data_IF_305796357882
#
_entry.id   IF_305796357882
#
_cell.length_a   1.000
_cell.length_b   1.000
_cell.length_c   1.000
_cell.angle_alpha   90.00
_cell.angle_beta   90.00
_cell.angle_gamma   90.00
#
_symmetry.space_group_name_H-M   'P 1'
#
loop_
_entity.id
_entity.type
_entity.pdbx_description
1 polymer ?
#
# COMPACT_ATOMS: atom_id res chain seq x y z
N UNK A 1 -11.10 8.26 21.19
CA UNK A 1 -10.39 7.85 20.46
C UNK A 1 -11.75 7.43 18.98
N UNK A 2 -11.41 8.81 17.92
CA UNK A 2 -12.73 8.74 17.42
C UNK A 2 -11.59 7.20 16.18
N UNK A 3 -12.64 6.49 16.08
CA UNK A 3 -12.02 5.27 15.32
C UNK A 3 -12.13 5.57 13.42
N UNK A 4 -12.68 6.18 13.38
CA UNK A 4 -13.05 6.51 11.44
C UNK A 4 -12.81 8.31 11.46
N UNK A 5 -12.13 8.91 11.91
CA UNK A 5 -11.32 10.34 11.35
C UNK A 5 -10.91 10.43 10.46
N UNK A 6 -10.93 11.31 9.43
CA UNK A 6 -10.15 11.98 8.30
C UNK A 6 -8.76 11.66 8.84
N UNK A 7 -8.11 11.87 9.74
CA UNK A 7 -6.69 12.50 10.09
C UNK A 7 -6.08 10.73 10.24
N UNK A 8 -7.44 9.47 11.11
CA UNK A 8 -6.93 8.76 11.13
C UNK A 8 -6.89 7.57 9.59
N UNK A 9 -7.73 7.49 8.92
CA UNK A 9 -7.60 7.16 7.26
C UNK A 9 -6.96 7.87 6.81
N UNK A 10 -6.17 9.09 6.66
CA UNK A 10 -5.33 9.32 5.98
C UNK A 10 -3.59 9.38 6.70
N UNK A 11 -3.42 8.70 7.64
CA UNK A 11 -2.21 7.94 8.44
C UNK A 11 -1.16 7.68 7.05
N UNK A 12 -0.36 8.73 6.81
CA UNK A 12 1.00 9.01 6.57
C UNK A 12 1.83 7.32 6.11
N UNK A 13 1.90 6.88 7.45
CA UNK A 13 2.33 4.98 7.26
C UNK A 13 1.48 4.73 6.64
N UNK A 14 -0.15 4.63 6.79
CA UNK A 14 -0.94 3.64 6.07
C UNK A 14 -1.07 2.27 6.65
N UNK A 15 -1.56 1.50 6.39
CA UNK A 15 -2.45 0.45 7.06
C UNK A 15 -1.64 -1.17 5.82
N UNK A 16 -1.64 -2.42 6.89
CA UNK A 16 -1.15 -3.22 6.21
C UNK A 16 -2.40 -4.51 5.89
N UNK A 17 -2.38 -4.01 4.61
CA UNK A 17 -3.97 -5.30 4.09
C UNK A 17 -3.56 -6.93 3.88
N UNK A 18 -4.62 -7.05 3.21
CA UNK A 18 -4.44 -8.70 2.58
C UNK A 18 -3.47 -8.98 1.53
N UNK A 19 -3.76 -7.86 0.37
CA UNK A 19 -2.51 -7.94 -0.12
C UNK A 19 -1.42 -7.05 -0.16
N UNK A 20 -1.54 -6.51 0.84
CA UNK A 20 -0.25 -5.29 1.26
C UNK A 20 -0.75 -4.22 1.77
N UNK A 21 0.52 -3.12 1.80
CA UNK A 21 0.58 -2.26 2.24
C UNK A 21 -0.65 -0.92 1.59
N UNK A 22 -1.35 -0.38 2.06
CA UNK A 22 -2.20 0.78 1.61
C UNK A 22 -2.04 1.85 2.34
N UNK A 23 -2.54 3.44 1.90
CA UNK A 23 -3.15 4.37 2.35
C UNK A 23 -3.88 5.22 1.77
N UNK A 24 -4.64 5.38 2.51
CA UNK A 24 -5.71 7.11 1.66
C UNK A 24 -5.06 7.97 2.06
N UNK A 25 -5.25 8.94 0.80
CA UNK A 25 -4.26 10.29 0.41
C UNK A 25 -5.88 11.56 1.06
N UNK A 26 -5.02 12.84 1.51
CA UNK A 26 -5.96 13.76 1.78
C UNK A 26 -6.81 14.20 0.25
N UNK A 27 -6.52 13.58 -1.16
CA UNK A 27 -7.96 13.95 -2.51
C UNK A 27 -8.57 12.81 -2.34
N UNK A 28 -8.95 11.83 -1.23
CA UNK A 28 -9.64 10.69 -1.64
C UNK A 28 -9.13 9.49 -2.13
N UNK A 29 -8.02 9.60 -2.96
CA UNK A 29 -7.31 8.47 -3.58
C UNK A 29 -6.88 7.43 -2.26
N UNK A 30 -6.21 6.45 -3.13
CA UNK A 30 -5.30 5.36 -2.61
C UNK A 30 -4.22 5.42 -3.00
N UNK A 31 -3.08 4.48 -2.00
CA UNK A 31 -2.09 4.39 -2.69
C UNK A 31 -1.55 2.96 -2.39
N UNK A 32 -0.93 2.07 -3.09
CA UNK A 32 -0.43 0.54 -2.83
C UNK A 32 0.79 0.46 -2.81
N UNK A 33 1.44 -0.12 -1.88
CA UNK A 33 2.16 -0.87 -2.27
C UNK A 33 2.45 -2.25 -2.83
N UNK A 34 2.19 -2.56 -4.19
CA UNK A 34 2.16 -4.09 -5.02
C UNK A 34 3.38 -4.82 -4.92
N UNK A 35 3.22 -5.63 -5.25
CA UNK A 35 3.89 -6.63 -5.50
C UNK A 35 4.05 -6.31 -7.15
N UNK A 36 5.89 -6.77 -7.68
CA UNK A 36 5.96 -7.04 -9.09
C UNK A 36 5.63 -8.68 -9.32
N UNK A 37 4.76 -9.27 -10.02
CA UNK A 37 4.36 -10.22 -10.76
C UNK A 37 5.29 -10.60 -12.30
N UNK A 38 5.92 -11.68 -12.38
CA UNK A 38 6.20 -11.97 -14.22
C UNK A 38 5.15 -13.32 -13.75
N UNK A 39 4.63 -13.30 -15.05
CA UNK A 39 3.23 -14.04 -16.08
C UNK A 39 4.61 -15.18 -16.21
N UNK A 40 3.72 -17.09 -15.75
CA UNK A 40 4.29 -17.71 -16.41
C UNK A 40 3.23 -18.78 -16.54
N UNK A 41 3.42 -20.36 -17.18
CA UNK A 41 2.93 -20.86 -18.20
C UNK A 41 1.84 -21.30 -16.25
N UNK A 42 2.59 -21.31 -15.32
CA UNK A 42 2.03 -22.54 -13.93
C UNK A 42 1.85 -20.79 -13.02
N UNK A 43 1.51 -19.83 -13.41
CA UNK A 43 1.10 -18.72 -12.64
C UNK A 43 1.73 -17.54 -12.47
N UNK A 44 1.68 -16.83 -11.41
CA UNK A 44 2.45 -15.50 -11.25
C UNK A 44 3.61 -16.22 -10.64
N UNK A 45 4.86 -15.07 -10.45
CA UNK A 45 5.42 -15.89 -9.67
C UNK A 45 6.12 -14.30 -9.23
N UNK A 46 6.20 -14.02 -7.94
CA UNK A 46 6.91 -12.44 -7.83
C UNK A 46 8.38 -12.55 -8.01
N UNK A 47 8.41 -11.19 -9.08
CA UNK A 47 9.98 -11.16 -9.06
C UNK A 47 10.41 -9.51 -8.27
N UNK A 48 9.19 -8.77 -7.40
CA UNK A 48 9.59 -7.97 -6.42
C UNK A 48 9.06 -7.98 -5.26
N UNK A 49 8.85 -8.35 -4.19
CA UNK A 49 7.44 -8.28 -2.83
C UNK A 49 7.29 -6.78 -2.77
N UNK A 50 6.09 -6.98 -2.16
CA UNK A 50 5.35 -5.59 -1.54
C UNK A 50 6.41 -4.99 -0.89
N UNK A 51 6.86 -3.44 -0.59
CA UNK A 51 7.06 -2.95 0.39
C UNK A 51 7.02 -2.40 1.46
N UNK A 52 7.46 -2.61 2.61
CA UNK A 52 7.32 -3.16 4.01
C UNK A 52 6.43 -1.62 4.39
N UNK A 53 6.94 -0.29 4.13
CA UNK A 53 6.84 0.39 4.43
C UNK A 53 6.43 1.46 2.99
N UNK A 54 5.47 2.99 3.24
CA UNK A 54 5.84 3.67 2.35
C UNK A 54 7.36 4.69 2.38
N UNK A 55 7.65 4.83 1.59
CA UNK A 55 8.71 5.74 1.61
C UNK A 55 8.82 6.94 2.34
N UNK A 56 9.42 8.11 2.57
CA UNK A 56 9.73 9.09 2.42
C UNK A 56 9.98 9.35 0.87
N UNK A 57 8.81 10.37 0.37
CA UNK A 57 8.58 10.37 -0.75
C UNK A 57 10.07 11.74 -1.04
N UNK A 58 10.77 10.98 -1.76
CA UNK A 58 12.22 11.23 -2.10
C UNK A 58 11.69 12.73 -3.18
N UNK A 59 11.95 13.77 -2.90
CA UNK A 59 12.10 15.30 -3.28
C UNK A 59 10.54 15.44 -3.07
#
# INVERSE_FOLDING_TARGET
>A
KARFTEETLTNSSGFAGIDGLFRFRSDGTNQRGLAVLKVTSTGGQVVNPPPKAFGASGT
#
